data_IF_617926089563
#
_entry.id   IF_617926089563
#
_cell.length_a   1.000
_cell.length_b   1.000
_cell.length_c   1.000
_cell.angle_alpha   90.00
_cell.angle_beta   90.00
_cell.angle_gamma   90.00
#
_symmetry.space_group_name_H-M   'P 1'
#
loop_
_entity.id
_entity.type
_entity.pdbx_description
1 polymer ?
#
# COMPACT_ATOMS: atom_id res chain seq x y z
N UNK A 1 20.83 -48.14 -54.91
CA UNK A 1 21.00 -47.41 -53.30
C UNK A 1 19.91 -46.63 -53.31
N UNK A 2 19.58 -47.06 -51.87
CA UNK A 2 18.51 -46.32 -51.27
C UNK A 2 18.75 -46.10 -49.93
N UNK A 3 18.93 -44.94 -49.85
CA UNK A 3 19.38 -44.29 -49.13
C UNK A 3 18.32 -44.31 -47.52
N UNK A 4 18.14 -44.94 -46.76
CA UNK A 4 17.15 -44.72 -45.09
C UNK A 4 16.89 -42.89 -44.99
N UNK A 5 16.24 -42.17 -44.94
CA UNK A 5 16.24 -41.19 -43.94
C UNK A 5 15.55 -41.72 -42.72
N UNK A 6 16.52 -41.32 -41.64
CA UNK A 6 16.42 -41.37 -40.66
C UNK A 6 15.59 -40.19 -39.59
N UNK A 7 14.24 -40.02 -39.32
CA UNK A 7 13.90 -39.00 -39.29
C UNK A 7 14.05 -39.03 -37.80
N UNK A 8 14.65 -37.65 -37.10
CA UNK A 8 14.91 -37.39 -36.04
C UNK A 8 13.67 -36.79 -35.41
N UNK A 9 12.88 -37.78 -34.26
CA UNK A 9 12.03 -36.69 -33.23
C UNK A 9 12.60 -36.22 -32.85
N UNK A 10 12.85 -34.29 -33.06
CA UNK A 10 12.49 -33.69 -32.03
C UNK A 10 11.48 -33.20 -31.29
N UNK A 11 11.76 -33.72 -29.92
CA UNK A 11 10.51 -34.17 -28.59
C UNK A 11 10.88 -32.52 -28.71
N UNK A 12 9.44 -32.27 -28.90
CA UNK A 12 8.84 -30.94 -28.52
C UNK A 12 8.61 -30.73 -26.81
N UNK A 13 9.07 -30.47 -26.18
CA UNK A 13 9.21 -30.89 -24.53
C UNK A 13 7.88 -29.66 -24.84
N UNK A 14 7.21 -29.55 -24.63
CA UNK A 14 5.89 -28.09 -24.32
C UNK A 14 6.33 -28.26 -23.17
N UNK A 15 7.15 -27.03 -22.31
CA UNK A 15 6.91 -26.34 -21.37
C UNK A 15 5.89 -25.74 -20.51
N UNK A 16 4.93 -26.44 -20.64
CA UNK A 16 3.44 -25.79 -19.96
C UNK A 16 4.24 -24.87 -18.47
N UNK A 17 4.61 -23.68 -18.74
CA UNK A 17 5.05 -22.94 -17.75
C UNK A 17 3.52 -22.55 -17.05
N UNK A 18 3.69 -23.60 -15.95
CA UNK A 18 2.75 -23.22 -14.62
C UNK A 18 2.58 -21.75 -14.41
N UNK A 19 1.61 -21.36 -14.68
CA UNK A 19 1.38 -19.66 -14.14
C UNK A 19 1.63 -19.47 -12.85
N UNK A 20 2.45 -18.35 -12.12
CA UNK A 20 2.96 -18.00 -11.05
C UNK A 20 1.41 -17.17 -10.39
N UNK A 21 0.93 -18.59 -9.30
CA UNK A 21 -0.13 -17.54 -8.63
C UNK A 21 0.64 -16.52 -7.46
N UNK A 22 -0.17 -15.43 -7.11
CA UNK A 22 0.14 -14.82 -5.70
C UNK A 22 -0.76 -14.66 -4.86
N UNK A 23 -0.97 -14.54 -3.58
CA UNK A 23 -1.41 -14.85 -2.44
C UNK A 23 -0.50 -13.79 -1.49
N UNK A 24 -1.27 -12.64 -1.33
CA UNK A 24 -1.25 -11.92 -0.18
C UNK A 24 -2.25 -12.26 1.64
N UNK A 25 -1.43 -12.35 2.42
CA UNK A 25 -1.59 -12.11 3.64
C UNK A 25 -1.51 -11.52 4.43
N UNK A 26 -2.27 -10.94 4.99
CA UNK A 26 -2.18 -9.67 6.28
C UNK A 26 -2.55 -9.72 7.38
N UNK A 27 -2.51 -8.79 8.67
CA UNK A 27 -3.10 -9.22 9.69
C UNK A 27 -4.70 -8.64 9.91
N UNK A 28 -5.23 -9.08 11.30
CA UNK A 28 -6.43 -7.77 10.86
C UNK A 28 -6.12 -6.85 11.85
N UNK A 29 -4.78 -6.47 12.57
CA UNK A 29 -4.49 -5.73 13.28
C UNK A 29 -3.99 -4.48 12.15
N UNK A 30 -4.85 -3.22 12.33
CA UNK A 30 -4.80 -2.07 11.38
C UNK A 30 -3.67 -1.15 11.57
N UNK A 31 -2.92 -0.34 11.78
CA UNK A 31 -2.09 0.30 12.47
C UNK A 31 -2.10 1.63 11.62
N UNK A 32 -1.94 3.25 12.46
CA UNK A 32 -2.14 4.17 11.91
C UNK A 32 -1.15 4.82 11.30
N UNK A 33 -1.00 5.22 10.08
CA UNK A 33 0.60 5.34 9.50
C UNK A 33 0.09 7.18 8.74
N UNK A 34 -0.86 7.65 9.60
CA UNK A 34 -1.56 8.96 8.86
C UNK A 34 -1.20 9.26 7.68
N UNK A 35 -0.30 10.59 7.19
CA UNK A 35 -0.16 10.94 5.99
C UNK A 35 0.81 10.80 5.30
N UNK A 36 1.67 9.12 5.41
CA UNK A 36 2.79 8.86 4.87
C UNK A 36 2.58 8.77 3.47
N UNK A 37 3.22 8.62 2.86
CA UNK A 37 3.33 8.28 1.26
C UNK A 37 3.59 6.81 0.89
N UNK A 38 2.55 6.17 1.43
CA UNK A 38 2.98 4.83 0.91
C UNK A 38 3.56 4.47 -0.18
N UNK A 39 3.59 4.93 -1.02
CA UNK A 39 4.46 4.34 -2.72
C UNK A 39 5.87 4.39 -2.58
N UNK A 40 6.15 5.96 -1.61
CA UNK A 40 7.70 6.27 -1.56
C UNK A 40 8.05 5.30 -0.27
N UNK A 41 7.33 5.36 0.51
CA UNK A 41 8.29 4.51 1.62
C UNK A 41 8.36 2.62 1.35
N UNK A 42 7.37 2.14 0.46
CA UNK A 42 7.75 0.72 0.39
C UNK A 42 8.26 0.77 -0.81
N UNK A 43 7.47 1.03 -2.01
CA UNK A 43 7.47 0.39 -3.55
C UNK A 43 9.01 1.22 -4.20
N UNK A 44 9.01 2.38 -4.08
CA UNK A 44 10.34 3.20 -4.36
C UNK A 44 11.06 2.94 -3.76
N UNK A 45 10.52 2.81 -2.35
CA UNK A 45 12.18 2.36 -1.15
C UNK A 45 12.96 1.36 -1.66
N UNK A 46 12.20 -0.01 -1.98
CA UNK A 46 12.82 -1.15 -1.92
C UNK A 46 13.83 -0.94 -3.65
N UNK A 47 13.30 -0.18 -4.86
CA UNK A 47 13.20 -0.14 -5.99
C UNK A 47 15.06 0.67 -5.23
N UNK A 48 15.06 1.33 -4.78
CA UNK A 48 15.98 1.88 -4.26
C UNK A 48 16.92 1.68 -3.89
N UNK A 49 17.16 0.51 -3.00
CA UNK A 49 17.85 -0.47 -1.97
C UNK A 49 18.90 -0.83 -2.66
N UNK A 50 20.14 -0.68 -2.24
CA UNK A 50 21.09 -1.53 -3.22
C UNK A 50 21.11 -2.92 -2.47
N UNK A 51 20.92 -3.85 -3.64
CA UNK A 51 21.34 -5.05 -4.11
C UNK A 51 20.05 -6.04 -4.00
N UNK A 52 18.57 -5.18 -4.37
CA UNK A 52 17.42 -4.99 -4.47
C UNK A 52 17.48 -6.33 -5.34
N UNK A 53 18.39 -7.05 -5.99
CA UNK A 53 17.98 -7.57 -7.19
C UNK A 53 17.89 -9.52 -6.68
N UNK A 54 18.21 -9.57 -5.47
CA UNK A 54 17.90 -10.88 -4.94
C UNK A 54 16.94 -10.98 -3.54
N UNK A 55 16.88 -9.57 -2.84
CA UNK A 55 16.79 -9.48 -1.48
C UNK A 55 16.33 -8.18 -0.82
N UNK A 56 15.58 -8.05 0.03
CA UNK A 56 15.23 -6.80 0.79
C UNK A 56 15.46 -7.01 2.04
N UNK A 57 16.23 -6.05 3.07
CA UNK A 57 16.45 -5.90 4.31
C UNK A 57 16.36 -4.06 4.79
N UNK A 58 15.17 -3.66 4.89
CA UNK A 58 14.90 -2.59 5.20
C UNK A 58 14.29 -2.35 6.66
N UNK A 59 14.69 -1.14 7.25
CA UNK A 59 14.03 -1.00 8.65
C UNK A 59 14.05 0.50 8.80
N UNK A 60 13.30 1.28 8.23
CA UNK A 60 13.60 2.79 8.30
C UNK A 60 11.88 3.43 9.11
N UNK A 61 12.34 4.69 10.05
CA UNK A 61 11.28 5.47 11.16
C UNK A 61 11.06 6.45 10.05
N UNK A 62 9.67 6.78 10.19
CA UNK A 62 8.99 8.21 9.59
C UNK A 62 7.88 8.89 10.28
N UNK A 63 7.94 10.27 9.75
CA UNK A 63 7.33 10.88 10.79
C UNK A 63 5.34 11.20 10.07
N UNK A 64 5.18 10.97 10.56
CA UNK A 64 3.40 11.96 9.83
C UNK A 64 2.84 12.23 10.73
N UNK A 65 1.34 12.64 10.03
CA UNK A 65 0.41 13.44 10.68
C UNK A 65 -1.00 12.45 10.86
N UNK A 66 -1.48 12.07 12.01
CA UNK A 66 -2.83 11.77 12.30
C UNK A 66 -4.17 12.37 12.52
N UNK A 67 -4.11 13.73 13.45
CA UNK A 67 -4.72 14.67 13.67
C UNK A 67 -5.35 15.02 12.39
N UNK A 68 -7.19 14.66 11.76
CA UNK A 68 -7.77 15.17 11.16
C UNK A 68 -8.06 16.44 10.84
N UNK A 69 -7.75 17.10 12.12
CA UNK A 69 -7.70 18.80 11.93
C UNK A 69 -6.54 19.43 12.75
N UNK A 70 -5.28 20.03 12.22
CA UNK A 70 -4.14 20.25 12.76
C UNK A 70 -4.25 22.05 12.91
N UNK A 71 -4.19 22.36 14.04
CA UNK A 71 -4.18 24.05 14.06
C UNK A 71 -2.40 24.33 12.94
N UNK A 72 -2.93 25.68 12.86
CA UNK A 72 -1.47 26.64 11.73
C UNK A 72 -0.59 26.83 12.63
N UNK A 73 -0.69 26.87 14.14
CA UNK A 73 0.70 27.09 15.19
C UNK A 73 1.34 25.50 15.28
N UNK A 74 0.43 24.91 15.71
CA UNK A 74 0.72 23.18 15.44
C UNK A 74 1.67 22.26 14.03
N UNK A 75 2.43 22.41 13.78
CA UNK A 75 2.30 22.04 12.58
C UNK A 75 3.76 20.73 12.25
N UNK A 76 3.74 20.65 13.86
CA UNK A 76 5.03 18.99 13.68
C UNK A 76 4.22 17.47 13.83
N UNK A 77 4.80 16.68 12.79
CA UNK A 77 4.26 15.42 13.15
C UNK A 77 3.72 15.03 14.65
N UNK A 78 2.90 14.18 14.52
CA UNK A 78 2.55 13.68 15.53
C UNK A 78 2.40 12.17 15.83
N UNK A 79 2.99 11.35 15.08
CA UNK A 79 3.45 10.35 14.95
C UNK A 79 4.22 9.43 14.34
N UNK A 80 5.28 8.66 14.98
CA UNK A 80 6.06 8.00 13.92
C UNK A 80 6.20 6.15 14.10
N UNK A 81 6.12 6.07 12.50
CA UNK A 81 5.67 5.23 12.01
C UNK A 81 7.27 4.58 11.86
N UNK A 82 7.26 3.13 12.11
CA UNK A 82 8.76 2.36 11.49
C UNK A 82 8.06 1.62 10.31
N UNK A 83 8.49 1.38 9.37
CA UNK A 83 8.29 0.33 7.86
C UNK A 83 9.37 -0.29 8.19
N UNK A 84 9.39 -1.47 7.95
CA UNK A 84 10.27 -2.69 7.97
C UNK A 84 9.58 -3.62 6.74
N UNK A 85 10.79 -3.87 5.76
CA UNK A 85 10.30 -4.79 4.59
C UNK A 85 11.61 -5.97 4.20
N UNK A 86 11.33 -7.23 4.57
CA UNK A 86 11.98 -7.95 4.05
C UNK A 86 11.77 -9.14 3.32
N UNK A 87 12.39 -9.16 2.66
CA UNK A 87 11.87 -10.37 1.11
C UNK A 87 13.35 -10.89 0.50
N UNK A 88 12.50 -11.94 -0.35
CA UNK A 88 14.26 -12.90 -0.60
C UNK A 88 13.18 -13.05 -2.16
N UNK A 89 13.81 -13.40 -3.67
CA UNK A 89 13.40 -13.29 -4.59
C UNK A 89 14.51 -13.92 -5.67
N UNK A 90 14.17 -14.27 -6.78
CA UNK A 90 15.49 -14.71 -7.99
C UNK A 90 15.74 -16.31 -7.87
N UNK A 91 14.57 -17.56 -6.74
CA UNK A 91 14.55 -18.71 -6.86
C UNK A 91 13.68 -19.34 -8.14
N UNK A 92 12.96 -18.97 -8.19
CA UNK A 92 11.88 -19.26 -9.12
C UNK A 92 12.43 -19.81 -10.15
N UNK A 93 12.48 -20.99 -10.80
CA UNK A 93 12.52 -21.06 -12.04
C UNK A 93 11.77 -20.80 -12.94
N UNK A 94 12.50 -20.10 -14.37
CA UNK A 94 11.55 -19.48 -15.88
C UNK A 94 11.47 -18.47 -15.40
N UNK A 95 11.94 -17.68 -14.25
CA UNK A 95 11.70 -15.98 -14.00
C UNK A 95 12.79 -15.64 -14.64
N UNK A 96 13.07 -14.98 -15.37
CA UNK A 96 14.10 -13.83 -16.07
C UNK A 96 14.24 -12.49 -15.26
N UNK A 97 15.36 -11.82 -15.25
CA UNK A 97 15.55 -10.59 -15.22
C UNK A 97 14.59 -9.25 -13.90
N UNK A 98 14.35 -9.96 -12.57
CA UNK A 98 13.79 -10.05 -11.69
C UNK A 98 12.26 -9.98 -11.47
N UNK A 99 12.07 -10.80 -12.78
CA UNK A 99 10.24 -10.74 -12.92
C UNK A 99 9.46 -11.13 -11.67
N UNK A 100 10.38 -12.05 -10.95
CA UNK A 100 9.57 -12.09 -9.54
C UNK A 100 9.65 -11.23 -8.20
N UNK A 101 10.68 -10.28 -8.41
CA UNK A 101 10.85 -8.78 -7.85
C UNK A 101 9.49 -8.30 -7.57
N UNK A 102 9.35 -7.88 -9.49
CA UNK A 102 8.45 -6.75 -10.23
C UNK A 102 6.94 -7.76 -9.31
N UNK A 103 6.80 -8.69 -9.97
CA UNK A 103 5.69 -9.12 -9.43
C UNK A 103 4.83 -9.40 -7.93
N UNK A 104 5.68 -9.78 -7.13
CA UNK A 104 5.86 -9.41 -5.86
C UNK A 104 5.67 -8.26 -5.21
N UNK A 105 6.16 -7.14 -5.74
CA UNK A 105 6.53 -5.88 -5.37
C UNK A 105 5.01 -5.26 -5.92
N UNK A 106 4.48 -4.94 -6.99
CA UNK A 106 3.65 -4.91 -7.33
C UNK A 106 2.15 -5.44 -6.97
N UNK A 107 2.05 -6.55 -6.62
CA UNK A 107 0.97 -7.46 -6.10
C UNK A 107 0.78 -7.14 -4.77
N UNK A 108 1.24 -6.91 -3.97
CA UNK A 108 1.65 -6.11 -2.42
C UNK A 108 1.26 -5.00 -2.51
N UNK A 109 2.04 -4.07 -3.67
CA UNK A 109 1.87 -2.77 -3.35
C UNK A 109 0.61 -2.34 -3.74
N UNK A 110 -0.27 -2.81 -4.35
CA UNK A 110 -1.84 -3.21 -5.05
C UNK A 110 -2.88 -3.62 -4.01
N UNK A 111 -2.51 -4.58 -2.67
CA UNK A 111 -3.25 -5.43 -2.14
C UNK A 111 -3.03 -4.01 -0.99
N UNK A 112 -1.70 -3.46 -0.75
CA UNK A 112 -1.42 -2.16 0.19
C UNK A 112 -2.82 -0.88 0.08
N UNK A 113 -2.30 -0.84 -1.39
CA UNK A 113 -3.28 0.56 -2.18
C UNK A 113 -5.03 0.45 -1.92
N UNK A 114 -5.36 -0.91 -2.21
CA UNK A 114 -6.68 -1.29 -1.95
C UNK A 114 -7.57 -1.30 -0.30
N UNK A 115 -6.50 -1.70 0.28
CA UNK A 115 -6.60 -1.72 1.67
C UNK A 115 -7.00 -0.20 2.21
N UNK A 116 -5.59 0.33 1.73
CA UNK A 116 -5.60 1.58 2.11
C UNK A 116 -6.23 3.01 1.85
N UNK A 117 -6.90 2.54 0.60
CA UNK A 117 -7.96 3.32 -0.01
C UNK A 117 -9.63 3.29 1.07
N UNK A 118 -9.41 2.00 1.31
CA UNK A 118 -11.05 1.67 1.87
C UNK A 118 -11.13 2.35 3.35
N UNK A 119 -9.79 2.63 3.96
CA UNK A 119 -9.59 2.98 5.07
C UNK A 119 -8.93 3.84 5.38
N UNK A 120 -8.37 5.32 4.31
CA UNK A 120 -8.15 6.30 4.32
C UNK A 120 -9.02 7.12 5.01
N UNK A 121 -8.45 8.54 5.23
CA UNK A 121 -9.11 9.95 6.16
C UNK A 121 -8.51 10.88 5.68
N UNK A 122 -9.39 11.76 5.79
CA UNK A 122 -9.26 13.42 5.56
C UNK A 122 -8.10 13.89 6.63
N UNK A 123 -7.10 14.39 6.48
CA UNK A 123 -6.38 15.24 7.14
C UNK A 123 -5.91 16.87 6.49
N UNK A 124 -6.67 17.72 7.49
CA UNK A 124 -6.56 18.71 7.43
C UNK A 124 -5.96 19.34 8.04
N UNK A 125 -4.41 20.01 7.61
CA UNK A 125 -3.58 21.00 8.62
C UNK A 125 -3.47 22.22 8.12
N UNK A 126 -2.66 23.15 8.98
CA UNK A 126 -2.48 24.93 9.03
C UNK A 126 -4.19 25.48 8.91
N UNK A 127 -4.73 24.54 10.47
CA UNK A 127 -6.15 25.30 10.39
C UNK A 127 -6.32 26.77 11.69
N UNK A 128 -7.42 27.14 11.27
CA UNK A 128 -7.80 28.41 12.21
C UNK A 128 -8.55 28.36 12.53
N UNK A 129 -9.63 28.92 13.55
CA UNK A 129 -10.33 28.97 14.15
C UNK A 129 -10.93 27.68 14.91
N UNK A 130 -9.94 26.89 15.40
CA UNK A 130 -9.94 25.67 16.49
C UNK A 130 -10.94 26.26 17.63
N UNK A 131 -10.25 27.62 17.92
CA UNK A 131 -10.82 27.92 19.46
C UNK A 131 -11.57 29.44 19.05
N UNK A 132 -12.38 30.06 20.08
CA UNK A 132 -13.10 30.67 20.09
C UNK A 132 -12.28 32.61 20.06
N UNK A 133 -10.72 32.33 20.50
CA UNK A 133 -10.01 33.48 20.18
C UNK A 133 -9.42 33.50 18.82
N UNK A 134 -9.02 32.53 18.34
CA UNK A 134 -8.75 32.94 16.82
C UNK A 134 -9.72 33.59 15.58
N UNK A 135 -8.93 34.79 15.05
CA UNK A 135 -9.43 35.05 13.60
C UNK A 135 -9.72 34.62 12.91
N UNK A 136 -10.67 34.48 11.72
CA UNK A 136 -10.24 33.25 10.66
C UNK A 136 -10.80 33.99 9.38
N UNK A 137 -9.68 34.65 8.42
CA UNK A 137 -9.51 35.28 7.56
C UNK A 137 -10.87 35.08 6.64
N UNK A 138 -11.22 33.33 6.42
CA UNK A 138 -11.85 33.54 5.34
C UNK A 138 -11.61 33.41 3.56
N UNK A 139 -10.97 32.29 3.18
CA UNK A 139 -10.02 32.98 1.90
C UNK A 139 -10.56 32.10 0.83
N UNK A 140 -10.90 32.08 -0.41
CA UNK A 140 -11.40 30.86 -1.30
C UNK A 140 -10.35 29.97 -1.57
N UNK A 141 -8.76 29.92 -1.52
CA UNK A 141 -8.19 29.46 -1.17
C UNK A 141 -8.36 28.24 -0.34
N UNK A 142 -8.81 28.24 0.52
CA UNK A 142 -8.39 27.28 1.34
C UNK A 142 -9.37 26.20 0.99
N UNK A 143 -8.07 24.62 1.58
CA UNK A 143 -8.53 23.07 0.81
C UNK A 143 -9.96 22.96 1.65
N UNK A 144 -10.53 23.82 2.90
CA UNK A 144 -11.86 23.35 3.03
C UNK A 144 -11.90 24.96 4.21
N UNK A 145 -13.15 25.04 4.20
CA UNK A 145 -13.37 26.34 5.05
C UNK A 145 -15.05 27.06 4.16
N UNK A 146 -15.62 28.15 4.87
CA UNK A 146 -17.08 28.92 4.57
C UNK A 146 -16.66 29.26 3.42
N UNK A 147 -15.56 29.91 2.90
CA UNK A 147 -15.73 31.01 1.94
C UNK A 147 -14.50 29.40 0.78
N UNK A 148 -14.36 28.46 0.82
CA UNK A 148 -13.41 27.95 0.13
C UNK A 148 -14.26 27.24 -1.27
N UNK A 149 -13.39 27.75 -2.28
CA UNK A 149 -13.82 27.64 -4.02
C UNK A 149 -13.94 26.60 -4.32
N UNK A 150 -13.54 25.20 -3.78
CA UNK A 150 -13.82 23.60 -3.70
C UNK A 150 -15.15 23.14 -3.16
N UNK A 151 -16.05 24.27 -2.61
CA UNK A 151 -17.04 23.83 -1.40
C UNK A 151 -17.07 22.99 -0.76
N UNK A 152 -15.83 22.01 0.16
CA UNK A 152 -15.66 21.54 1.25
C UNK A 152 -15.25 22.92 2.24
N UNK A 153 -16.48 21.69 3.06
CA UNK A 153 -16.26 22.42 4.78
C UNK A 153 -15.45 21.30 5.66
N UNK A 154 -14.90 21.98 6.60
CA UNK A 154 -14.63 21.44 7.52
C UNK A 154 -15.06 20.63 8.38
N UNK A 155 -16.85 20.99 8.44
CA UNK A 155 -17.15 20.29 9.63
C UNK A 155 -17.61 18.71 10.05
N UNK A 156 -16.69 17.95 9.03
CA UNK A 156 -16.79 16.44 9.30
C UNK A 156 -15.45 15.86 9.94
N UNK A 157 -14.03 16.10 9.10
CA UNK A 157 -12.74 15.81 9.29
C UNK A 157 -12.82 16.91 11.00
N UNK A 158 -13.12 18.11 10.84
CA UNK A 158 -12.69 19.12 12.24
C UNK A 158 -13.89 19.19 13.26
N UNK A 159 -14.58 18.04 13.22
CA UNK A 159 -16.04 18.36 14.30
C UNK A 159 -15.44 17.95 15.93
N UNK A 160 -14.91 17.29 16.06
CA UNK A 160 -14.14 17.14 17.09
C UNK A 160 -13.25 17.87 18.01
N UNK A 161 -12.56 18.74 16.43
CA UNK A 161 -11.30 19.18 17.03
C UNK A 161 -11.75 20.72 17.11
N UNK A 162 -13.17 21.78 17.21
CA UNK A 162 -13.28 23.15 17.12
C UNK A 162 -14.13 22.66 18.05
N UNK A 163 -14.19 24.13 18.89
CA UNK A 163 -14.80 24.90 19.87
C UNK A 163 -16.12 25.11 19.01
N UNK A 164 -15.92 26.10 18.02
CA UNK A 164 -17.52 26.60 16.72
C UNK A 164 -17.06 26.10 15.58
N UNK A 165 -18.22 24.59 15.52
CA UNK A 165 -18.39 24.62 14.47
C UNK A 165 -18.56 25.15 12.97
N UNK A 166 -18.50 25.50 12.09
CA UNK A 166 -18.23 26.13 10.66
C UNK A 166 -17.56 27.59 10.82
N UNK A 167 -16.51 27.54 11.42
CA UNK A 167 -15.75 29.00 12.12
C UNK A 167 -14.53 28.13 10.98
N UNK A 168 -13.96 26.95 11.33
CA UNK A 168 -12.79 26.30 10.95
C UNK A 168 -12.28 26.58 9.30
N UNK A 169 -11.20 27.21 9.43
CA UNK A 169 -10.60 27.50 7.70
C UNK A 169 -9.50 26.32 8.23
N UNK A 170 -9.70 25.47 7.08
CA UNK A 170 -7.32 24.49 6.46
C UNK A 170 -7.10 25.02 5.40
N UNK A 171 -5.39 25.27 5.24
CA UNK A 171 -4.98 25.97 4.41
C UNK A 171 -4.82 24.40 3.47
N UNK A 172 -4.46 23.41 4.21
CA UNK A 172 -3.84 22.17 3.41
C UNK A 172 -4.51 20.94 3.99
N UNK A 173 -4.43 20.14 2.89
CA UNK A 173 -5.27 18.95 2.24
C UNK A 173 -3.93 17.70 2.22
N UNK A 174 -4.27 17.08 3.06
CA UNK A 174 -3.87 15.43 2.64
C UNK A 174 -4.59 14.63 2.90
N UNK A 175 -3.50 13.60 2.48
CA UNK A 175 -4.79 12.29 3.01
C UNK A 175 -3.92 11.44 3.61
N UNK A 176 -4.79 10.67 5.00
CA UNK A 176 -4.25 9.86 5.90
C UNK A 176 -4.57 8.41 5.51
N UNK A 177 -3.84 7.52 5.92
CA UNK A 177 -4.06 6.07 5.42
C UNK A 177 -4.10 5.30 7.23
N UNK A 178 -4.76 4.46 7.06
CA UNK A 178 -4.64 2.84 7.93
C UNK A 178 -4.46 1.64 7.13
N UNK A 179 -3.28 0.94 7.54
CA UNK A 179 -2.61 -0.34 6.87
C UNK A 179 -2.41 -1.71 7.93
N UNK A 180 -2.41 -2.65 7.53
CA UNK A 180 -2.00 -3.74 8.25
C UNK A 180 -1.54 -3.54 8.65
N UNK A 181 -0.73 -4.12 10.17
CA UNK A 181 0.38 -4.30 10.90
C UNK A 181 1.59 -5.31 10.19
N UNK A 182 1.07 -6.29 9.16
CA UNK A 182 1.97 -7.31 8.36
C UNK A 182 1.42 -7.45 7.35
N UNK A 183 2.01 -7.40 6.40
CA UNK A 183 1.49 -7.88 4.85
C UNK A 183 2.38 -8.45 4.33
N UNK A 184 2.09 -9.86 3.73
CA UNK A 184 3.45 -10.95 3.12
C UNK A 184 2.43 -11.43 2.22
N UNK A 185 3.34 -11.33 1.03
CA UNK A 185 3.16 -12.23 -0.25
C UNK A 185 3.74 -13.14 -0.52
N UNK A 186 3.64 -14.26 -1.07
CA UNK A 186 3.98 -15.32 -1.44
C UNK A 186 3.57 -15.79 -2.40
N UNK A 187 3.89 -16.77 -3.65
CA UNK A 187 4.11 -17.31 -5.08
C UNK A 187 3.70 -19.02 -4.99
N UNK A 188 3.04 -19.52 -5.65
CA UNK A 188 2.55 -20.02 -5.81
C UNK A 188 2.73 -20.98 -7.34
N UNK A 189 3.38 -21.70 -7.40
CA UNK A 189 3.05 -22.71 -9.03
C UNK A 189 2.62 -24.20 -9.27
N UNK A 190 1.52 -23.84 -9.75
CA UNK A 190 0.53 -25.68 -9.18
C UNK A 190 0.59 -25.89 -8.04
N UNK A 191 -0.02 -24.98 -7.15
CA UNK A 191 -0.56 -25.09 -5.93
C UNK A 191 0.60 -25.15 -4.73
N UNK A 192 2.24 -25.42 -5.89
CA UNK A 192 3.43 -25.81 -4.79
C UNK A 192 3.93 -24.11 -4.32
N UNK A 193 4.22 -24.24 -2.61
CA UNK A 193 4.79 -22.84 -2.36
C UNK A 193 5.71 -22.37 -2.80
N UNK A 194 6.16 -21.48 -3.40
CA UNK A 194 8.05 -21.28 -4.14
C UNK A 194 8.66 -20.16 -2.90
N UNK A 195 10.17 -20.59 -2.73
CA UNK A 195 10.52 -19.70 -1.89
C UNK A 195 10.75 -18.20 -1.48
N UNK A 196 9.76 -17.89 -2.60
CA UNK A 196 10.01 -16.30 -3.10
C UNK A 196 9.13 -15.60 -2.19
N UNK A 197 9.64 -14.57 -1.22
CA UNK A 197 8.12 -13.47 -0.93
C UNK A 197 8.75 -12.47 -0.02
N UNK A 198 7.90 -11.99 0.03
CA UNK A 198 8.40 -10.49 0.45
C UNK A 198 7.24 -9.59 1.71
N UNK A 199 7.08 -9.41 2.55
CA UNK A 199 7.07 -9.11 3.67
C UNK A 199 6.76 -8.06 4.45
N UNK A 200 5.81 -6.77 4.38
CA UNK A 200 6.19 -5.47 4.84
C UNK A 200 5.47 -5.78 6.41
N UNK A 201 6.01 -5.06 7.24
CA UNK A 201 5.34 -4.72 8.63
C UNK A 201 5.33 -3.40 8.92
N UNK A 202 4.29 -2.64 9.13
CA UNK A 202 4.13 -1.38 9.49
C UNK A 202 4.08 -1.42 11.55
N UNK A 203 4.59 -0.60 11.80
CA UNK A 203 4.92 -0.36 13.52
C UNK A 203 4.36 1.54 13.22
N UNK A 204 3.79 1.62 14.65
CA UNK A 204 3.02 3.65 14.83
C UNK A 204 3.06 3.13 16.75
N UNK A 205 3.79 4.93 16.73
CA UNK A 205 3.97 5.33 18.09
C UNK A 205 2.27 5.46 18.83
N UNK A 206 1.18 5.06 17.97
CA UNK A 206 0.03 5.15 18.14
C UNK A 206 -0.51 3.51 18.28
N UNK A 207 -1.48 3.05 19.31
CA UNK A 207 -1.88 1.26 19.28
C UNK A 207 -2.62 1.08 18.04
N UNK A 208 -2.08 -0.11 17.15
CA UNK A 208 -2.96 -0.51 16.46
C UNK A 208 -4.35 -0.88 17.27
N UNK A 209 -5.67 -1.16 15.87
CA UNK A 209 -6.81 -1.61 16.14
C UNK A 209 -7.01 -2.18 15.37
N UNK A 210 -8.44 -3.31 15.66
CA UNK A 210 -8.77 -4.60 15.02
C UNK A 210 -9.37 -4.39 14.16
N UNK A 211 -9.92 -5.33 13.01
CA UNK A 211 -10.76 -4.74 11.91
C UNK A 211 -10.38 -4.46 10.46
N UNK A 212 -9.00 -5.18 9.95
CA UNK A 212 -8.05 -5.64 8.66
C UNK A 212 -9.19 -6.16 7.71
N UNK A 213 -9.54 -7.31 8.54
CA UNK A 213 -10.11 -8.17 8.09
C UNK A 213 -11.78 -8.13 7.35
N UNK A 214 -12.20 -6.88 8.46
CA UNK A 214 -13.52 -7.07 7.44
C UNK A 214 -13.69 -6.36 5.74
N UNK A 215 -11.97 -6.14 5.53
CA UNK A 215 -11.79 -5.33 4.07
C UNK A 215 -12.20 -5.73 3.25
N UNK A 216 -11.54 -7.66 3.33
CA UNK A 216 -11.04 -8.27 2.26
C UNK A 216 -12.24 -8.34 1.31
N UNK A 217 -13.65 -8.75 1.50
CA UNK A 217 -15.06 -8.72 0.59
C UNK A 217 -14.56 -7.70 -0.44
N UNK A 218 -14.66 -6.32 0.00
CA UNK A 218 -14.65 -5.20 -0.62
C UNK A 218 -13.30 -5.49 -1.62
N UNK A 219 -12.30 -5.82 -1.28
CA UNK A 219 -11.10 -5.54 -2.22
C UNK A 219 -10.83 -6.84 -3.12
N UNK A 220 -11.29 -7.95 -2.72
CA UNK A 220 -11.12 -9.21 -3.51
C UNK A 220 -11.61 -8.98 -5.03
N UNK A 221 -12.78 -8.62 -5.27
CA UNK A 221 -12.98 -8.09 -6.73
C UNK A 221 -12.36 -7.44 -7.09
N UNK A 222 -11.31 -6.43 -6.76
CA UNK A 222 -10.35 -5.58 -7.53
C UNK A 222 -9.30 -6.20 -7.75
N UNK A 223 -8.66 -7.17 -7.03
CA UNK A 223 -7.58 -7.90 -6.96
C UNK A 223 -7.59 -8.78 -8.19
N UNK A 224 -8.66 -9.61 -8.04
CA UNK A 224 -9.18 -10.63 -8.81
C UNK A 224 -9.10 -9.95 -10.10
N UNK A 225 -9.24 -9.15 -10.67
CA UNK A 225 -8.99 -8.67 -12.14
C UNK A 225 -8.05 -8.50 -12.22
N UNK A 226 -6.86 -8.09 -11.22
CA UNK A 226 -5.66 -7.31 -11.28
C UNK A 226 -4.40 -7.91 -12.12
N UNK A 227 -3.89 -7.38 -13.25
CA UNK A 227 -3.16 -7.89 -14.22
C UNK A 227 -2.00 -7.31 -13.79
N UNK A 228 -0.82 -8.70 -12.90
CA UNK A 228 0.38 -7.95 -12.88
C UNK A 228 1.47 -7.52 -13.60
N UNK A 229 1.83 -6.37 -13.71
CA UNK A 229 2.38 -5.62 -15.11
C UNK A 229 4.14 -6.19 -15.28
N UNK A 230 4.12 -7.27 -15.35
CA UNK A 230 5.62 -7.77 -15.69
C UNK A 230 5.66 -8.45 -17.11
N UNK A 231 6.90 -8.43 -17.85
CA UNK A 231 7.13 -8.99 -18.89
C UNK A 231 7.49 -10.78 -18.64
N UNK A 232 6.45 -10.91 -19.49
CA UNK A 232 6.66 -12.95 -19.93
C UNK A 232 5.60 -13.36 -19.51
N UNK A 233 4.50 -12.58 -19.09
CA UNK A 233 3.06 -13.47 -19.09
C UNK A 233 3.19 -14.86 -18.24
N UNK A 234 3.78 -15.02 -17.31
CA UNK A 234 4.35 -16.23 -16.56
C UNK A 234 3.18 -16.25 -15.32
N UNK A 235 2.58 -15.16 -14.66
CA UNK A 235 1.72 -14.44 -13.84
C UNK A 235 0.29 -15.02 -14.51
N UNK A 236 -0.54 -15.82 -13.52
CA UNK A 236 -1.84 -15.41 -13.70
C UNK A 236 -2.53 -14.30 -13.41
N UNK A 237 -3.68 -13.75 -13.79
CA UNK A 237 -4.58 -12.70 -13.55
C UNK A 237 -4.73 -13.24 -12.08
N UNK A 238 -5.21 -11.93 -10.98
CA UNK A 238 -5.21 -11.99 -9.96
C UNK A 238 -4.56 -12.15 -8.63
N UNK A 239 -5.25 -11.70 -7.62
CA UNK A 239 -3.95 -11.69 -6.46
C UNK A 239 -5.49 -12.61 -5.30
N UNK A 240 -4.64 -13.55 -5.12
CA UNK A 240 -5.67 -14.24 -3.78
C UNK A 240 -5.20 -13.18 -2.51
N UNK A 241 -6.04 -13.56 -1.64
CA UNK A 241 -6.36 -12.31 -0.32
C UNK A 241 -6.55 -12.98 0.45
N UNK A 242 -5.64 -13.12 1.41
CA UNK A 242 -6.45 -13.86 2.87
C UNK A 242 -5.91 -12.95 4.09
N UNK A 243 -7.12 -12.70 5.22
CA UNK A 243 -6.05 -12.37 6.28
C UNK A 243 -6.43 -13.65 7.27
N UNK A 244 -4.75 -12.91 8.16
CA UNK A 244 -4.69 -13.74 9.39
C UNK A 244 -5.22 -12.87 10.96
N UNK A 245 -6.27 -13.36 11.95
CA UNK A 245 -6.31 -13.32 12.95
C UNK A 245 -5.32 -13.18 13.94
#
# INVERSE_FOLDING_TARGET
MKTSTSAVLAGLVAVATAAVQLEVRYSDRMVDVGTLDLMEVTRNAIYAEPGNERSILTDRTHQAITRTCKSAVENTPDVSVQVKMTGAWGRTPGLKNNEMRDGLVASIFEALKQVSDDTGYEVYSECRGLVWQESVAHVPEAACGRAAASGQTCDGPCRNAVASPGTTQCMKHDWGHRVPSVMRITAYIDDALQPDDLIFEFASTQNAQAGGCGIIGKIAGKLASFTIPVAGGLFSEGINILCAN
#
